data_IF_783615771997
#
_entry.id   IF_783615771997
#
_cell.length_a   1.000
_cell.length_b   1.000
_cell.length_c   1.000
_cell.angle_alpha   90.00
_cell.angle_beta   90.00
_cell.angle_gamma   90.00
#
_symmetry.space_group_name_H-M   'P 1'
#
loop_
_entity.id
_entity.type
_entity.pdbx_description
1 polymer ?
#
# COMPACT_ATOMS: atom_id res chain seq x y z
N UNK A 1 13.82 -22.73 19.00
CA UNK A 1 14.24 -21.84 17.82
C UNK A 1 13.98 -20.88 18.24
N UNK A 2 14.77 -19.63 18.29
CA UNK A 2 14.36 -17.91 17.87
C UNK A 2 13.87 -17.86 16.24
N UNK A 3 12.29 -17.57 16.31
CA UNK A 3 11.98 -17.81 14.62
C UNK A 3 13.02 -16.14 14.59
N UNK A 4 12.93 -16.10 12.99
CA UNK A 4 13.82 -14.85 11.87
C UNK A 4 12.79 -14.70 11.46
N UNK A 5 12.72 -13.51 11.10
CA UNK A 5 12.26 -12.81 9.43
C UNK A 5 13.34 -13.29 8.58
N UNK A 6 12.57 -13.23 7.47
CA UNK A 6 13.10 -13.53 6.38
C UNK A 6 14.33 -12.50 5.41
N UNK A 7 15.20 -12.70 5.05
CA UNK A 7 16.52 -12.03 4.98
C UNK A 7 16.49 -11.03 3.67
N UNK A 8 14.90 -10.19 3.39
CA UNK A 8 14.80 -8.98 2.63
C UNK A 8 15.16 -7.80 3.22
N UNK A 9 15.55 -6.94 2.37
CA UNK A 9 16.26 -5.45 3.04
C UNK A 9 15.16 -4.53 3.59
N UNK A 10 13.95 -4.54 2.99
CA UNK A 10 13.22 -3.38 3.34
C UNK A 10 12.49 -3.92 5.21
N UNK A 11 11.95 -5.03 4.74
CA UNK A 11 11.20 -5.69 5.94
C UNK A 11 12.40 -5.86 7.03
N UNK A 12 13.55 -6.15 7.05
CA UNK A 12 14.52 -6.12 8.25
C UNK A 12 14.74 -4.34 9.30
N UNK A 13 14.65 -4.10 8.22
CA UNK A 13 14.21 -2.57 8.52
C UNK A 13 13.51 -2.16 9.46
N UNK A 14 12.19 -2.29 8.45
CA UNK A 14 11.09 -2.52 9.10
C UNK A 14 10.92 -2.96 10.84
N UNK A 15 11.14 -3.91 10.50
CA UNK A 15 11.30 -4.95 12.02
C UNK A 15 12.22 -4.58 13.04
N UNK A 16 13.66 -3.25 12.69
CA UNK A 16 13.83 -2.49 13.54
C UNK A 16 13.12 -2.47 14.55
N UNK A 17 12.12 -1.28 14.54
CA UNK A 17 11.06 -0.91 15.15
C UNK A 17 10.91 -1.35 16.12
N UNK A 18 10.62 -2.94 16.73
CA UNK A 18 10.72 -3.59 18.14
C UNK A 18 11.94 -4.03 18.68
N UNK A 19 13.42 -3.24 18.01
CA UNK A 19 14.59 -3.59 18.64
C UNK A 19 14.95 -2.30 19.56
N UNK A 20 13.94 -1.22 20.12
CA UNK A 20 13.77 -0.09 21.00
C UNK A 20 14.73 0.78 20.63
N UNK A 21 15.36 1.45 19.28
CA UNK A 21 15.87 2.18 18.78
C UNK A 21 15.61 3.26 19.86
N UNK A 22 17.56 3.74 20.49
CA UNK A 22 17.75 5.24 21.32
C UNK A 22 17.90 5.81 20.62
N UNK A 23 18.41 7.11 21.64
CA UNK A 23 18.70 8.62 21.40
C UNK A 23 20.59 8.58 21.41
N UNK A 24 21.11 8.79 19.87
CA UNK A 24 22.55 8.55 19.41
C UNK A 24 22.96 7.20 19.58
N UNK A 25 22.19 6.19 19.32
CA UNK A 25 22.64 4.99 19.49
C UNK A 25 22.50 4.67 17.92
N UNK A 26 23.98 3.86 17.22
CA UNK A 26 23.85 2.85 15.95
C UNK A 26 22.89 1.97 16.42
N UNK A 27 21.66 1.89 15.16
CA UNK A 27 20.46 0.54 15.50
C UNK A 27 21.11 -0.06 14.42
N UNK A 28 21.01 -1.43 14.61
CA UNK A 28 21.16 -2.57 13.22
C UNK A 28 19.92 -3.28 13.10
N UNK A 29 19.80 -3.77 12.54
CA UNK A 29 18.39 -4.70 11.92
C UNK A 29 18.08 -6.05 12.48
N UNK A 30 17.04 -6.90 12.71
CA UNK A 30 17.71 -8.03 13.17
C UNK A 30 18.05 -8.86 12.71
N UNK A 31 18.62 -8.92 11.69
CA UNK A 31 19.84 -9.44 11.13
C UNK A 31 21.36 -8.92 10.99
N UNK A 32 21.47 -8.02 11.71
CA UNK A 32 22.62 -7.20 12.01
C UNK A 32 23.44 -6.42 11.05
N UNK A 33 22.39 -5.98 10.51
CA UNK A 33 22.93 -4.61 9.20
C UNK A 33 22.91 -3.42 10.07
N UNK A 34 23.55 -2.69 10.07
CA UNK A 34 23.75 -1.16 10.30
C UNK A 34 22.71 -0.12 9.43
N UNK A 35 21.63 0.31 9.58
CA UNK A 35 21.47 1.73 9.32
C UNK A 35 21.42 2.29 9.61
N UNK A 36 21.98 3.16 10.31
CA UNK A 36 22.60 4.04 10.56
C UNK A 36 22.15 4.88 12.57
N UNK A 37 22.61 5.95 12.91
CA UNK A 37 22.80 6.98 14.17
C UNK A 37 20.71 7.06 14.29
N UNK A 38 20.35 6.99 15.55
CA UNK A 38 18.82 7.33 15.78
C UNK A 38 19.07 9.01 16.33
N UNK A 39 19.11 10.20 15.85
CA UNK A 39 18.75 11.37 15.87
C UNK A 39 18.06 12.40 16.67
N UNK A 40 16.49 11.13 16.46
CA UNK A 40 15.50 12.14 16.87
C UNK A 40 14.65 10.53 17.56
N UNK A 41 14.11 10.63 18.91
CA UNK A 41 13.00 10.06 19.52
C UNK A 41 11.77 10.77 19.68
N UNK A 42 10.65 10.21 19.44
CA UNK A 42 9.59 10.55 19.95
C UNK A 42 8.49 9.38 20.73
N UNK A 43 8.30 9.28 21.96
CA UNK A 43 8.08 8.14 22.47
C UNK A 43 6.97 8.51 23.63
N UNK A 44 5.79 8.22 23.01
CA UNK A 44 4.42 9.12 23.74
C UNK A 44 4.35 10.73 23.93
N UNK A 45 4.89 11.38 23.16
CA UNK A 45 5.31 12.93 23.64
C UNK A 45 4.05 13.38 23.57
N UNK A 46 3.29 13.43 22.92
CA UNK A 46 1.96 13.76 22.90
C UNK A 46 0.58 12.81 24.04
N UNK A 47 1.19 12.08 24.91
CA UNK A 47 0.26 11.47 25.56
C UNK A 47 -0.73 10.23 24.72
N UNK A 48 -0.19 9.82 23.43
CA UNK A 48 -1.06 9.18 22.32
C UNK A 48 -0.68 7.49 22.51
N UNK A 49 0.11 7.40 22.73
CA UNK A 49 1.47 5.94 22.86
C UNK A 49 1.92 6.00 21.39
N UNK A 50 2.35 6.98 20.46
CA UNK A 50 2.73 7.31 19.18
C UNK A 50 4.13 7.24 19.72
N UNK A 51 4.76 6.01 18.75
CA UNK A 51 6.48 5.82 18.88
C UNK A 51 6.76 6.23 17.08
N UNK A 52 7.94 7.42 16.76
CA UNK A 52 8.37 7.55 15.88
C UNK A 52 10.15 7.96 16.04
N UNK A 53 10.70 7.41 14.87
CA UNK A 53 12.38 7.10 15.32
C UNK A 53 12.96 7.73 14.10
N UNK A 54 13.64 8.60 14.12
CA UNK A 54 14.68 9.45 12.80
C UNK A 54 15.92 8.76 12.62
N UNK A 55 16.50 8.58 11.89
CA UNK A 55 18.10 7.81 11.70
C UNK A 55 18.27 8.17 10.49
N UNK A 56 19.97 8.50 10.93
CA UNK A 56 20.58 9.43 9.59
C UNK A 56 22.17 8.10 9.96
N UNK A 57 22.86 8.72 8.43
CA UNK A 57 24.12 7.98 8.38
C UNK A 57 25.39 8.08 9.13
N UNK A 58 25.22 9.88 8.68
CA UNK A 58 26.38 10.68 9.67
C UNK A 58 25.41 11.56 10.72
N UNK A 59 25.67 11.52 11.93
CA UNK A 59 24.97 12.25 12.93
C UNK A 59 25.62 13.74 13.12
N UNK A 60 27.00 13.39 12.67
CA UNK A 60 28.05 14.82 12.45
C UNK A 60 27.27 16.21 11.47
N UNK A 61 26.87 15.36 10.55
CA UNK A 61 26.50 16.64 9.49
C UNK A 61 25.44 17.72 9.74
N UNK A 62 25.86 19.01 9.63
CA UNK A 62 24.43 19.62 9.61
C UNK A 62 23.35 19.07 8.74
N UNK A 63 22.03 19.30 9.73
CA UNK A 63 21.04 19.17 8.85
C UNK A 63 20.32 19.54 7.48
N UNK A 64 21.08 20.46 7.24
CA UNK A 64 20.71 20.83 5.91
C UNK A 64 21.52 20.07 4.82
N UNK A 65 22.98 19.18 5.21
CA UNK A 65 23.69 18.24 4.43
C UNK A 65 23.28 17.35 4.64
N UNK A 66 22.16 16.41 5.44
CA UNK A 66 21.91 15.36 5.67
C UNK A 66 20.89 15.17 4.13
N UNK A 67 21.73 14.00 3.36
CA UNK A 67 20.75 13.56 1.67
C UNK A 67 19.79 13.02 2.36
N UNK A 68 19.24 12.07 3.25
CA UNK A 68 18.89 11.09 3.74
C UNK A 68 18.13 10.60 4.80
N UNK A 69 17.65 10.65 5.31
CA UNK A 69 16.48 10.15 6.37
C UNK A 69 15.80 9.26 6.16
N UNK A 70 16.17 7.97 7.59
CA UNK A 70 15.01 7.15 7.71
C UNK A 70 14.13 7.34 9.04
N UNK A 71 13.12 6.48 8.53
CA UNK A 71 11.97 7.32 9.85
C UNK A 71 11.43 5.97 9.95
N UNK A 72 11.38 5.48 11.21
CA UNK A 72 10.61 4.06 11.89
C UNK A 72 9.31 4.78 12.31
N UNK A 73 8.08 3.59 12.16
CA UNK A 73 6.91 4.34 13.26
C UNK A 73 6.54 2.75 13.75
N UNK A 74 6.47 3.04 14.93
CA UNK A 74 6.50 1.80 15.76
C UNK A 74 5.27 1.18 15.85
N UNK A 75 4.64 -0.12 15.51
CA UNK A 75 4.07 -1.32 15.76
C UNK A 75 3.31 -1.57 17.44
N UNK A 76 2.19 -2.04 17.51
CA UNK A 76 2.17 -2.27 19.20
C UNK A 76 2.73 -3.20 19.36
N UNK A 77 3.13 -3.81 21.36
CA UNK A 77 3.87 -4.37 21.59
C UNK A 77 3.14 -5.36 21.87
N UNK A 78 1.47 -5.16 21.98
CA UNK A 78 0.80 -5.91 23.06
C UNK A 78 0.18 -6.98 21.60
N UNK A 79 0.67 -6.95 20.70
CA UNK A 79 0.48 -8.19 19.97
C UNK A 79 0.93 -9.57 20.02
N UNK A 80 2.17 -9.28 20.54
CA UNK A 80 3.09 -10.99 20.95
C UNK A 80 2.14 -11.88 22.20
N UNK A 81 0.97 -10.21 22.26
CA UNK A 81 0.11 -11.25 23.97
C UNK A 81 -0.99 -12.03 23.40
N UNK A 82 -0.85 -12.20 21.79
CA UNK A 82 -2.39 -12.69 21.09
C UNK A 82 -2.44 -14.27 21.52
N UNK A 83 -1.18 -15.07 22.17
CA UNK A 83 -1.20 -16.28 22.18
C UNK A 83 -2.71 -16.67 23.47
N UNK A 84 -2.90 -15.92 24.33
CA UNK A 84 -3.66 -16.43 25.56
C UNK A 84 -5.06 -16.54 25.52
N UNK A 85 -5.38 -14.93 24.47
CA UNK A 85 -7.21 -15.08 24.34
C UNK A 85 -7.19 -14.09 22.93
N UNK A 86 -7.76 -14.74 21.69
CA UNK A 86 -7.86 -13.88 20.66
C UNK A 86 -9.31 -13.00 20.61
N UNK A 87 -10.41 -13.36 21.95
CA UNK A 87 -11.54 -12.27 21.78
C UNK A 87 -11.12 -11.27 22.73
N UNK A 88 -10.08 -11.31 23.93
CA UNK A 88 -10.16 -10.31 24.73
C UNK A 88 -8.82 -9.37 24.43
N UNK A 89 -8.21 -9.74 23.68
CA UNK A 89 -6.84 -9.41 22.76
C UNK A 89 -7.44 -8.22 21.42
N UNK A 90 -8.89 -8.88 21.06
CA UNK A 90 -9.38 -8.37 20.12
C UNK A 90 -10.47 -7.29 20.97
N UNK A 91 -10.81 -7.10 21.95
CA UNK A 91 -11.10 -6.17 22.35
C UNK A 91 -10.45 -5.11 23.35
N UNK A 92 -9.76 -5.62 23.53
CA UNK A 92 -8.14 -4.76 24.09
C UNK A 92 -7.76 -3.79 23.00
N UNK A 93 -7.15 -4.41 21.77
CA UNK A 93 -7.01 -3.60 20.48
C UNK A 93 -8.26 -2.98 20.12
N UNK A 94 -9.54 -3.17 20.11
CA UNK A 94 -10.56 -2.39 19.91
C UNK A 94 -10.66 -1.21 20.71
N UNK A 95 -10.46 -1.84 21.81
CA UNK A 95 -11.30 -0.71 22.97
C UNK A 95 -10.31 0.69 23.60
N UNK A 96 -8.57 0.30 22.90
CA UNK A 96 -7.41 1.08 23.44
C UNK A 96 -7.25 1.78 22.16
N UNK A 97 -7.03 1.15 20.87
CA UNK A 97 -6.23 1.29 19.83
C UNK A 97 -6.88 2.10 18.10
N UNK A 98 -8.43 1.43 18.41
CA UNK A 98 -9.00 0.73 17.43
C UNK A 98 -10.48 1.93 16.45
N UNK A 99 -10.23 3.27 16.86
CA UNK A 99 -11.17 3.72 16.34
C UNK A 99 -11.30 4.08 15.01
N UNK A 100 -10.58 3.16 14.10
CA UNK A 100 -10.63 3.06 12.59
C UNK A 100 -11.23 2.15 12.12
N UNK A 101 -10.84 0.65 12.41
CA UNK A 101 -11.54 -1.01 12.12
C UNK A 101 -13.02 -0.60 12.37
N UNK A 102 -13.68 0.26 13.31
CA UNK A 102 -15.09 0.19 13.51
C UNK A 102 -15.35 1.22 12.36
N UNK A 103 -14.89 2.48 12.27
CA UNK A 103 -15.11 3.36 11.25
C UNK A 103 -15.21 2.87 9.64
N UNK A 104 -14.13 1.94 9.10
CA UNK A 104 -14.18 1.29 8.09
C UNK A 104 -15.08 0.34 7.63
N UNK A 105 -15.73 -0.36 8.75
CA UNK A 105 -16.89 -0.95 8.43
C UNK A 105 -17.56 -0.57 8.76
N UNK A 106 -17.75 0.82 9.17
CA UNK A 106 -19.24 1.70 9.38
C UNK A 106 -19.30 2.31 7.82
N UNK A 107 -18.86 2.04 6.52
CA UNK A 107 -18.77 3.17 5.42
C UNK A 107 -20.40 2.69 4.49
N UNK A 108 -20.82 1.47 5.19
CA UNK A 108 -22.36 1.28 4.46
C UNK A 108 -23.35 2.00 4.97
N UNK A 109 -23.16 2.92 6.87
CA UNK A 109 -24.20 3.03 7.59
C UNK A 109 -24.49 4.46 6.59
N UNK A 110 -25.79 4.81 6.41
CA UNK A 110 -26.20 5.83 5.67
C UNK A 110 -25.71 7.35 6.08
N UNK A 111 -25.56 7.25 6.90
CA UNK A 111 -25.00 9.07 7.79
C UNK A 111 -23.37 8.95 7.50
N UNK A 112 -22.63 8.17 7.05
CA UNK A 112 -21.52 8.21 6.46
C UNK A 112 -21.00 9.57 5.79
N UNK A 113 -20.76 10.29 6.14
CA UNK A 113 -20.01 11.77 5.35
C UNK A 113 -18.37 11.16 4.50
N UNK A 114 -18.84 11.19 3.41
CA UNK A 114 -17.32 10.52 2.83
C UNK A 114 -16.20 11.54 2.66
N UNK A 115 -15.94 12.72 2.59
CA UNK A 115 -15.21 13.53 2.93
C UNK A 115 -14.64 14.37 4.22
N UNK A 116 -14.71 13.48 5.14
CA UNK A 116 -14.00 14.09 6.36
C UNK A 116 -13.08 12.82 7.18
N UNK A 117 -11.86 13.73 7.63
CA UNK A 117 -10.39 13.30 8.10
C UNK A 117 -11.05 12.20 9.64
N UNK A 118 -11.18 11.01 9.54
CA UNK A 118 -11.31 10.69 10.80
C UNK A 118 -9.96 9.75 11.37
N UNK A 119 -9.45 10.07 11.25
CA UNK A 119 -7.60 9.80 12.04
C UNK A 119 -8.16 10.07 13.62
N UNK A 120 -7.00 8.82 13.84
CA UNK A 120 -6.71 9.01 15.17
C UNK A 120 -5.71 9.85 16.48
N UNK A 121 -5.84 10.83 17.23
CA UNK A 121 -5.04 11.32 17.80
C UNK A 121 -3.72 10.86 17.54
N UNK A 122 -2.99 9.55 18.09
CA UNK A 122 -2.05 9.02 17.32
C UNK A 122 -1.44 8.95 16.32
N UNK A 123 -2.45 8.82 15.05
CA UNK A 123 -2.27 8.95 13.87
C UNK A 123 -1.84 10.30 13.50
N UNK A 124 -2.56 11.26 14.43
CA UNK A 124 -2.11 13.11 14.02
C UNK A 124 -1.05 13.29 14.51
N UNK A 125 -0.44 12.90 15.91
CA UNK A 125 0.61 13.01 16.96
C UNK A 125 1.91 11.84 15.49
N UNK A 126 1.89 10.93 15.04
CA UNK A 126 2.47 10.60 14.40
C UNK A 126 2.96 11.08 13.05
N UNK A 127 1.82 11.90 12.75
CA UNK A 127 2.06 12.73 11.27
C UNK A 127 2.72 14.17 11.67
N UNK A 128 2.42 14.98 12.85
CA UNK A 128 3.38 16.04 13.81
C UNK A 128 4.66 15.98 13.55
N UNK A 129 4.96 14.39 14.08
CA UNK A 129 6.57 14.43 14.28
C UNK A 129 7.10 13.71 13.17
N UNK A 130 6.74 13.18 11.83
CA UNK A 130 7.11 13.39 10.56
C UNK A 130 7.12 15.04 9.72
N UNK A 131 6.40 15.69 10.07
CA UNK A 131 6.59 17.20 9.40
C UNK A 131 8.28 17.74 10.31
N UNK A 132 7.85 17.57 11.62
CA UNK A 132 9.33 18.05 12.32
C UNK A 132 10.61 16.96 12.19
N UNK A 133 10.60 16.17 11.74
CA UNK A 133 11.61 15.08 11.31
C UNK A 133 12.58 15.60 9.44
N UNK A 134 11.12 16.16 9.21
CA UNK A 134 11.39 16.43 7.55
C UNK A 134 11.53 18.08 7.62
N UNK A 135 10.89 19.17 8.72
CA UNK A 135 11.55 20.79 8.93
C UNK A 135 12.81 20.32 9.15
N UNK A 136 13.70 19.29 10.00
CA UNK A 136 14.87 19.35 10.69
C UNK A 136 15.85 18.88 9.68
N UNK A 137 15.36 18.31 8.85
CA UNK A 137 16.32 18.00 7.68
C UNK A 137 15.91 18.18 6.53
N UNK A 138 16.03 20.03 5.79
CA UNK A 138 15.09 20.25 4.94
C UNK A 138 15.09 19.75 3.59
N UNK A 139 16.65 19.27 3.30
CA UNK A 139 17.34 19.08 1.95
C UNK A 139 17.12 17.30 1.80
N UNK A 140 16.66 16.50 3.06
CA UNK A 140 17.04 15.10 2.88
C UNK A 140 15.74 14.44 2.60
N UNK A 141 16.14 13.11 1.46
CA UNK A 141 14.62 12.51 1.12
C UNK A 141 14.68 11.49 2.19
N UNK A 142 13.38 11.03 2.48
CA UNK A 142 12.39 10.46 3.49
C UNK A 142 12.36 9.21 2.86
N UNK A 143 12.77 7.97 3.95
CA UNK A 143 12.43 7.10 3.61
C UNK A 143 11.97 5.94 5.17
N UNK A 144 10.15 5.98 4.92
CA UNK A 144 9.80 5.52 5.62
C UNK A 144 9.66 3.74 5.63
N UNK A 145 9.44 3.78 7.10
CA UNK A 145 9.04 2.38 7.51
C UNK A 145 8.23 1.50 8.43
N UNK A 146 7.66 0.48 8.28
CA UNK A 146 6.81 0.92 9.96
C UNK A 146 6.08 -1.08 9.50
N UNK A 147 5.77 -1.32 10.44
CA UNK A 147 4.65 -2.78 10.63
C UNK A 147 3.16 -2.41 11.77
N UNK A 148 2.42 -3.19 11.20
CA UNK A 148 0.96 -3.40 12.31
C UNK A 148 0.32 -1.63 12.18
N UNK A 149 0.50 -1.31 13.53
CA UNK A 149 -0.06 -0.21 13.84
C UNK A 149 1.34 0.67 13.04
N UNK A 150 2.39 0.81 13.61
CA UNK A 150 3.32 1.53 12.68
C UNK A 150 3.31 1.28 11.20
N UNK A 151 2.50 0.98 10.19
CA UNK A 151 2.06 1.46 8.99
C UNK A 151 1.33 1.84 8.85
N UNK A 152 0.32 1.95 10.05
CA UNK A 152 -1.07 2.64 9.96
C UNK A 152 -0.81 4.41 9.62
N UNK A 153 0.24 4.05 10.60
CA UNK A 153 0.82 6.19 11.30
C UNK A 153 1.59 6.46 10.34
N UNK A 154 2.37 5.22 9.77
CA UNK A 154 2.89 5.98 8.45
C UNK A 154 2.31 6.30 7.38
N UNK A 155 1.46 5.31 6.97
CA UNK A 155 0.07 5.91 6.01
C UNK A 155 -0.83 6.71 6.16
N UNK A 156 -1.07 7.33 7.24
CA UNK A 156 -1.57 8.85 7.63
C UNK A 156 -0.53 9.82 7.17
N UNK A 157 0.65 9.53 8.21
CA UNK A 157 1.81 10.57 7.82
C UNK A 157 1.62 11.27 6.77
N UNK A 158 1.81 9.96 5.86
CA UNK A 158 2.40 10.25 4.12
C UNK A 158 0.93 11.09 3.84
N UNK A 159 -0.06 10.73 4.28
CA UNK A 159 -1.56 11.28 3.59
C UNK A 159 -1.60 12.92 3.92
N UNK A 160 -1.04 13.08 5.66
CA UNK A 160 -0.90 14.51 5.93
C UNK A 160 0.00 15.27 5.59
N UNK A 161 0.83 15.10 4.26
CA UNK A 161 1.77 16.28 4.14
C UNK A 161 1.79 16.92 2.73
N UNK A 162 2.34 18.22 2.68
CA UNK A 162 1.73 18.75 1.86
C UNK A 162 2.15 18.91 0.06
N UNK A 163 1.32 18.98 -0.49
CA UNK A 163 1.99 18.52 -2.04
C UNK A 163 3.57 18.89 -2.25
N UNK A 164 4.01 19.96 -1.55
CA UNK A 164 5.75 20.30 -1.41
C UNK A 164 6.36 19.55 -0.95
N UNK A 165 5.92 18.97 0.30
CA UNK A 165 6.88 18.02 1.07
C UNK A 165 6.75 16.46 0.58
N UNK A 166 5.54 15.98 -0.09
CA UNK A 166 5.30 14.52 -0.42
C UNK A 166 6.14 13.76 -1.22
N UNK A 167 6.90 14.99 -2.52
CA UNK A 167 8.03 14.33 -2.94
C UNK A 167 9.33 14.52 -2.86
N UNK A 168 9.37 14.49 -1.53
CA UNK A 168 10.54 13.94 -0.41
C UNK A 168 10.73 12.68 0.21
N UNK A 169 9.40 12.56 -0.38
CA UNK A 169 9.38 11.28 0.05
C UNK A 169 10.33 10.20 -1.19
N UNK A 170 10.87 8.78 -0.61
CA UNK A 170 11.55 8.33 -1.98
C UNK A 170 11.40 6.95 -2.02
N UNK A 171 11.00 6.31 -0.86
CA UNK A 171 10.60 5.28 -0.65
C UNK A 171 9.32 5.44 0.98
N UNK A 172 8.49 4.52 0.61
CA UNK A 172 7.53 3.92 2.19
C UNK A 172 7.61 2.28 2.04
N UNK A 173 8.07 1.56 2.89
CA UNK A 173 7.58 0.11 3.17
C UNK A 173 7.02 -0.18 4.28
N UNK A 174 5.75 -0.63 3.92
CA UNK A 174 4.59 -0.62 5.24
C UNK A 174 4.40 -2.15 5.00
N UNK A 175 4.24 -2.87 6.08
CA UNK A 175 3.81 -4.24 6.32
C UNK A 175 2.54 -4.58 6.83
N UNK A 176 1.88 -5.52 6.68
CA UNK A 176 0.77 -6.21 7.58
C UNK A 176 -0.01 -4.81 8.43
N UNK A 177 -0.75 -4.31 7.80
CA UNK A 177 -1.04 -2.86 8.26
C UNK A 177 -2.93 -2.58 7.92
N UNK A 178 -4.08 -2.39 8.88
CA UNK A 178 -4.76 -2.06 7.95
C UNK A 178 -4.90 -0.76 7.27
N UNK A 179 -6.05 -0.67 5.71
CA UNK A 179 -5.99 0.23 5.30
C UNK A 179 -6.71 1.40 5.86
N UNK A 180 -5.71 2.41 5.85
CA UNK A 180 -6.45 4.03 6.03
C UNK A 180 -7.15 4.69 5.11
N UNK A 181 -7.10 4.52 3.84
CA UNK A 181 -7.87 4.78 2.66
C UNK A 181 -9.33 5.34 3.03
N UNK A 182 -9.81 4.47 3.73
CA UNK A 182 -11.37 4.53 4.15
C UNK A 182 -11.58 6.13 5.16
N UNK A 183 -10.45 6.56 5.51
CA UNK A 183 -10.97 7.34 6.58
C UNK A 183 -10.45 8.65 6.42
N UNK A 184 -9.14 8.39 5.41
CA UNK A 184 -8.62 10.00 4.68
C UNK A 184 -10.03 11.12 4.23
N UNK A 185 -9.79 11.95 4.52
CA UNK A 185 -10.31 12.90 3.26
C UNK A 185 -9.84 13.08 1.83
N UNK A 186 -10.35 13.98 1.39
CA UNK A 186 -9.93 13.80 -0.68
C UNK A 186 -9.15 14.77 -0.71
N UNK A 187 -8.31 15.44 0.41
CA UNK A 187 -7.08 16.35 -0.08
C UNK A 187 -6.06 14.74 0.32
N UNK A 188 -6.54 14.41 1.08
CA UNK A 188 -5.35 13.63 1.78
C UNK A 188 -5.31 12.42 0.89
N UNK A 189 -6.09 12.02 0.17
CA UNK A 189 -6.18 10.61 -0.77
C UNK A 189 -5.65 11.45 -1.64
N UNK A 190 -5.72 12.21 -2.65
CA UNK A 190 -5.49 12.54 -3.45
C UNK A 190 -3.31 13.17 -3.43
N UNK A 191 -2.91 13.30 -2.03
CA UNK A 191 -1.68 13.41 -1.66
C UNK A 191 -1.23 11.84 -1.86
N UNK A 192 -1.64 11.02 -1.09
CA UNK A 192 -0.79 9.56 -1.05
C UNK A 192 -0.81 9.10 -2.72
N UNK A 193 -2.03 9.21 -3.24
CA UNK A 193 -1.83 9.01 -4.78
C UNK A 193 -0.97 9.60 -5.73
N UNK A 194 -0.67 10.96 -5.33
CA UNK A 194 0.77 11.40 -6.21
C UNK A 194 1.94 10.93 -6.04
N UNK A 195 2.29 9.92 -4.83
CA UNK A 195 3.15 9.14 -4.58
C UNK A 195 2.98 7.48 -4.97
N UNK A 196 1.82 7.11 -5.30
CA UNK A 196 1.46 5.58 -4.82
C UNK A 196 2.61 4.83 -5.38
N UNK A 197 3.47 4.79 -6.57
CA UNK A 197 4.18 3.84 -6.87
C UNK A 197 5.81 4.30 -5.71
N UNK A 198 5.36 5.11 -4.99
CA UNK A 198 6.86 4.63 -4.01
C UNK A 198 6.19 4.20 -2.90
N UNK A 199 5.28 3.76 -2.67
CA UNK A 199 4.32 3.44 -1.25
C UNK A 199 4.09 1.72 -1.50
N UNK A 200 5.41 1.21 -1.11
CA UNK A 200 4.99 -0.36 -1.38
C UNK A 200 4.04 -1.23 0.48
N UNK A 201 3.32 -1.24 -0.03
CA UNK A 201 1.93 -1.58 1.26
C UNK A 201 1.95 -3.27 1.22
N UNK A 202 2.94 -3.99 1.86
CA UNK A 202 2.91 -5.58 1.88
C UNK A 202 2.19 -6.06 2.68
N UNK A 203 1.04 -7.06 2.10
CA UNK A 203 -0.50 -7.44 3.20
C UNK A 203 -0.65 -8.99 2.76
N UNK A 204 -0.15 -9.40 3.95
CA UNK A 204 -0.48 -10.57 3.96
C UNK A 204 -1.97 -11.60 3.81
N UNK A 205 -2.93 -11.93 3.13
CA UNK A 205 -4.39 -12.69 3.41
C UNK A 205 -4.67 -13.29 4.24
N UNK A 206 -3.73 -13.75 4.75
CA UNK A 206 -4.04 -14.70 5.95
C UNK A 206 -3.77 -14.50 7.30
N UNK A 207 -3.26 -13.04 7.06
CA UNK A 207 -3.15 -11.62 8.41
C UNK A 207 -4.73 -11.32 8.11
N UNK A 208 -5.44 -11.18 9.30
CA UNK A 208 -6.76 -10.82 8.98
C UNK A 208 -6.56 -8.88 9.21
N UNK A 209 -5.52 -8.83 10.32
CA UNK A 209 -5.34 -7.68 10.22
C UNK A 209 -5.08 -6.52 9.00
N UNK A 210 -3.91 -7.12 8.52
CA UNK A 210 -3.56 -6.43 7.53
C UNK A 210 -4.59 -6.46 6.20
N UNK A 211 -5.68 -7.42 6.41
CA UNK A 211 -6.95 -6.89 5.21
C UNK A 211 -8.11 -6.41 5.66
N UNK A 212 -7.73 -5.56 6.90
CA UNK A 212 -9.31 -4.60 7.72
C UNK A 212 -9.25 -3.28 6.85
N UNK A 213 -9.99 -3.37 6.11
CA UNK A 213 -10.35 -2.01 4.71
C UNK A 213 -9.89 -2.51 3.65
N UNK A 214 -9.73 -3.98 3.27
CA UNK A 214 -9.38 -3.98 1.84
C UNK A 214 -10.01 -5.15 1.28
N UNK A 215 -10.16 -4.82 0.22
CA UNK A 215 -10.88 -6.36 -1.02
C UNK A 215 -9.81 -6.65 -2.03
N UNK A 216 -9.57 -7.62 -1.71
CA UNK A 216 -8.41 -8.22 -3.07
C UNK A 216 -8.24 -8.20 -4.27
N UNK A 217 -10.26 -7.98 -4.93
CA UNK A 217 -10.26 -7.38 -6.06
C UNK A 217 -10.16 -6.38 -6.71
N UNK A 218 -10.17 -5.84 -5.56
CA UNK A 218 -9.71 -3.98 -5.95
C UNK A 218 -8.41 -3.78 -5.51
N UNK A 219 -7.13 -4.82 -5.76
CA UNK A 219 -6.02 -4.25 -5.68
C UNK A 219 -5.77 -3.39 -5.01
N UNK A 220 -4.95 -2.52 -5.72
CA UNK A 220 -4.47 -1.42 -5.22
C UNK A 220 -5.65 0.00 -4.94
N UNK A 221 -6.72 -0.05 -6.04
CA UNK A 221 -7.54 0.70 -5.57
C UNK A 221 -8.63 0.52 -4.19
N UNK A 222 -8.69 2.19 -4.09
CA UNK A 222 -9.06 2.62 -2.37
C UNK A 222 -8.18 2.18 -1.23
N UNK A 223 -7.12 2.43 -1.80
CA UNK A 223 -5.66 2.11 -0.80
C UNK A 223 -4.42 2.76 -0.98
N UNK A 224 -3.60 3.27 0.29
CA UNK A 224 -3.14 3.63 0.23
C UNK A 224 -1.29 2.31 -0.22
N UNK A 225 -0.78 3.35 -1.79
CA UNK A 225 0.28 2.93 -2.06
C UNK A 225 -0.04 1.54 -2.85
N UNK A 226 1.25 0.76 -3.65
CA UNK A 226 0.65 0.02 -4.26
C UNK A 226 0.76 -1.34 -3.16
N UNK A 227 -0.62 -1.99 -3.14
CA UNK A 227 -0.43 -3.43 -2.28
C UNK A 227 0.02 -4.64 -2.88
N UNK A 228 0.73 -5.27 -2.73
CA UNK A 228 1.31 -6.59 -2.69
C UNK A 228 0.90 -7.66 -2.05
N UNK A 229 0.12 -8.36 -2.29
CA UNK A 229 -0.26 -9.67 -1.66
C UNK A 229 1.05 -10.72 -1.27
N UNK A 230 0.96 -10.91 -0.17
CA UNK A 230 1.81 -11.85 0.06
C UNK A 230 1.39 -13.01 0.14
N UNK A 231 2.46 -14.33 -0.69
CA UNK A 231 2.51 -16.12 -0.92
C UNK A 231 2.67 -16.08 0.68
N UNK A 232 2.17 -16.48 1.54
CA UNK A 232 2.88 -17.12 3.07
C UNK A 232 3.06 -18.22 3.72
N UNK A 233 2.78 -19.08 4.04
CA UNK A 233 2.92 -19.81 4.98
C UNK A 233 1.82 -19.57 6.02
N UNK A 234 1.12 -20.61 6.11
CA UNK A 234 -0.06 -20.89 7.30
C UNK A 234 0.49 -21.22 8.64
N UNK A 235 0.30 -20.08 9.55
CA UNK A 235 0.73 -19.72 10.80
C UNK A 235 -0.02 -19.53 11.69
N UNK A 236 0.12 -19.87 12.86
CA UNK A 236 -0.65 -18.77 13.90
C UNK A 236 -0.95 -17.56 13.34
N UNK A 237 -2.08 -17.24 14.08
CA UNK A 237 -2.32 -15.50 14.33
C UNK A 237 -1.13 -14.50 14.55
N UNK A 238 -0.66 -14.54 15.86
CA UNK A 238 0.49 -14.10 16.11
C UNK A 238 1.44 -13.99 15.22
N UNK A 239 2.27 -14.80 14.27
CA UNK A 239 3.02 -15.27 13.74
C UNK A 239 2.89 -14.90 12.43
N UNK A 240 1.38 -15.02 11.99
CA UNK A 240 1.18 -14.45 10.72
C UNK A 240 1.44 -13.30 10.77
N UNK A 241 0.56 -12.49 11.66
CA UNK A 241 0.64 -11.05 11.44
C UNK A 241 2.21 -10.63 11.71
N UNK A 242 3.39 -11.08 12.72
CA UNK A 242 4.42 -10.75 12.59
C UNK A 242 5.32 -11.03 11.44
N UNK A 243 4.66 -11.65 10.00
CA UNK A 243 5.44 -12.04 9.25
C UNK A 243 6.31 -13.22 8.62
N UNK A 244 6.33 -13.63 10.15
CA UNK A 244 6.89 -15.11 9.84
C UNK A 244 6.70 -16.17 8.83
N UNK A 245 5.75 -15.84 8.51
CA UNK A 245 5.10 -16.59 7.66
C UNK A 245 5.80 -16.36 6.23
N UNK A 246 6.18 -15.31 5.73
CA UNK A 246 6.55 -14.55 4.43
C UNK A 246 7.75 -15.19 3.85
N UNK A 247 7.68 -15.29 2.46
CA UNK A 247 9.12 -15.99 1.78
C UNK A 247 9.80 -15.34 0.82
N UNK A 248 10.56 -16.09 0.56
CA UNK A 248 11.56 -15.17 -0.14
C UNK A 248 11.46 -16.19 -1.94
N UNK A 249 10.99 -15.46 -2.68
CA UNK A 249 11.33 -16.43 -4.35
C UNK A 249 12.95 -16.53 -4.27
N UNK A 250 13.35 -17.65 -5.60
CA UNK A 250 14.84 -17.62 -6.04
C UNK A 250 15.69 -16.65 -6.01
N UNK A 251 14.85 -15.23 -6.46
CA UNK A 251 15.36 -14.20 -6.63
C UNK A 251 15.93 -13.01 -5.41
N UNK A 252 15.40 -13.28 -4.04
CA UNK A 252 15.51 -12.76 -2.90
C UNK A 252 14.28 -11.97 -2.23
N UNK A 253 13.50 -11.82 -3.62
CA UNK A 253 12.22 -10.68 -3.03
C UNK A 253 10.89 -11.75 -2.44
N UNK A 254 9.83 -10.77 -1.69
CA UNK A 254 8.94 -10.93 -1.07
C UNK A 254 8.33 -11.88 -2.17
N UNK A 255 7.99 -13.07 -1.92
CA UNK A 255 7.09 -14.06 -2.64
C UNK A 255 5.38 -13.99 -2.44
N UNK A 256 4.90 -12.93 -3.66
CA UNK A 256 3.77 -12.54 -3.91
C UNK A 256 2.47 -13.62 -4.66
N UNK A 257 1.27 -13.27 -4.17
CA UNK A 257 0.34 -13.78 -4.87
C UNK A 257 0.24 -13.63 -6.31
N UNK A 258 -0.42 -14.87 -6.90
CA UNK A 258 -0.08 -14.37 -8.63
C UNK A 258 -1.22 -13.28 -8.68
N UNK A 259 -1.44 -12.17 -8.31
CA UNK A 259 -2.50 -11.54 -8.96
C UNK A 259 -2.62 -10.85 -10.23
N UNK A 260 -2.71 -11.49 -11.49
CA UNK A 260 -3.33 -10.48 -12.77
C UNK A 260 -1.98 -10.51 -13.44
N UNK A 261 -0.32 -9.16 -12.23
CA UNK A 261 0.38 -8.53 -13.28
C UNK A 261 1.47 -9.72 -13.25
N UNK A 262 1.70 -10.29 -12.05
CA UNK A 262 2.67 -11.46 -11.98
C UNK A 262 3.33 -11.74 -13.54
N UNK A 263 2.93 -12.35 -14.76
CA UNK A 263 3.80 -12.51 -15.61
C UNK A 263 4.09 -11.64 -16.30
N UNK A 264 3.92 -10.85 -16.36
CA UNK A 264 4.82 -9.52 -16.98
C UNK A 264 6.46 -9.05 -16.26
N UNK A 265 5.85 -8.86 -14.76
CA UNK A 265 7.09 -7.89 -13.69
C UNK A 265 7.70 -10.09 -13.24
N UNK A 266 7.59 -10.78 -13.86
CA UNK A 266 8.54 -12.26 -14.14
C UNK A 266 9.16 -11.96 -15.49
N UNK A 267 8.48 -11.46 -16.56
CA UNK A 267 9.25 -11.82 -17.50
C UNK A 267 10.24 -10.19 -18.06
N UNK A 268 9.91 -9.23 -17.16
CA UNK A 268 10.99 -8.24 -17.31
C UNK A 268 12.37 -8.46 -15.74
N UNK A 269 11.84 -9.58 -15.24
CA UNK A 269 12.57 -9.49 -14.30
C UNK A 269 13.99 -10.60 -14.50
N UNK A 270 13.46 -11.46 -15.82
CA UNK A 270 14.38 -12.36 -16.42
C UNK A 270 14.63 -12.08 -17.98
N UNK A 271 14.49 -11.29 -18.39
CA UNK A 271 15.10 -10.23 -19.41
C UNK A 271 16.17 -9.31 -18.74
N UNK A 272 15.77 -8.72 -17.82
CA UNK A 272 17.22 -7.75 -16.75
C UNK A 272 18.04 -8.32 -16.01
N UNK A 273 17.34 -9.90 -15.71
CA UNK A 273 18.48 -10.62 -15.61
C UNK A 273 19.95 -11.35 -16.53
N UNK A 274 19.35 -11.25 -17.55
CA UNK A 274 19.92 -11.45 -19.06
C UNK A 274 20.28 -10.07 -19.60
N UNK A 275 20.06 -9.01 -19.33
CA UNK A 275 20.88 -7.52 -19.70
C UNK A 275 21.87 -7.52 -18.74
N UNK A 276 21.70 -8.03 -17.13
CA UNK A 276 23.16 -8.05 -16.37
C UNK A 276 24.40 -9.11 -16.48
N UNK A 277 23.31 -9.96 -16.94
CA UNK A 277 24.73 -11.05 -17.41
C UNK A 277 25.58 -10.46 -18.78
N UNK A 278 24.74 -10.31 -19.50
CA UNK A 278 25.77 -9.38 -21.06
C UNK A 278 26.52 -7.79 -20.50
N UNK A 279 26.11 -7.16 -19.49
CA UNK A 279 26.57 -6.12 -18.98
C UNK A 279 28.05 -6.88 -18.45
N UNK A 280 28.21 -7.73 -17.54
CA UNK A 280 29.32 -8.55 -16.73
C UNK A 280 30.26 -8.88 -18.01
N UNK A 281 29.88 -9.59 -19.29
CA UNK A 281 30.21 -10.24 -20.09
C UNK A 281 31.34 -8.71 -20.92
N UNK A 282 30.44 -8.15 -20.76
CA UNK A 282 31.01 -6.51 -21.61
C UNK A 282 32.36 -6.21 -20.65
N UNK A 283 31.95 -6.01 -19.61
CA UNK A 283 32.64 -5.71 -18.60
C UNK A 283 33.94 -6.22 -17.88
N UNK A 284 34.06 -7.56 -18.71
CA UNK A 284 34.97 -8.31 -18.55
C UNK A 284 36.06 -8.74 -19.71
N UNK A 285 35.53 -7.92 -21.01
CA UNK A 285 36.43 -7.48 -22.16
C UNK A 285 37.48 -6.68 -22.02
N UNK A 286 36.76 -5.68 -21.30
CA UNK A 286 38.02 -4.82 -20.97
C UNK A 286 37.17 -3.59 -19.90
N UNK A 287 38.85 -3.12 -19.44
CA UNK A 287 38.36 -2.27 -17.72
C UNK A 287 37.37 -1.65 -17.84
N UNK A 288 36.98 -0.88 -18.72
CA UNK A 288 35.85 -0.08 -18.85
C UNK A 288 35.03 -0.38 -20.12
N UNK A 289 33.25 -0.55 -20.08
CA UNK A 289 32.64 -0.55 -21.51
C UNK A 289 32.93 0.36 -22.21
N UNK A 290 33.05 0.49 -23.83
CA UNK A 290 33.17 1.31 -25.24
C UNK A 290 31.69 1.91 -25.09
N UNK A 291 31.50 3.21 -26.20
CA UNK A 291 30.84 3.90 -26.12
C UNK A 291 29.08 3.39 -26.48
N UNK A 292 30.11 2.16 -27.64
CA UNK A 292 28.45 1.78 -28.28
C UNK A 292 28.18 0.66 -27.44
N UNK A 293 29.04 -0.13 -26.53
CA UNK A 293 28.49 -0.94 -25.93
C UNK A 293 27.84 -0.44 -24.27
N UNK A 294 28.19 0.85 -24.09
CA UNK A 294 27.06 1.82 -22.99
C UNK A 294 25.42 1.95 -23.87
N UNK A 295 25.83 2.77 -24.85
CA UNK A 295 24.69 2.83 -26.09
C UNK A 295 23.60 1.56 -26.28
N UNK A 296 24.24 0.39 -26.33
CA UNK A 296 23.37 -0.77 -27.14
C UNK A 296 22.64 -1.45 -25.27
N UNK A 297 23.74 -1.06 -24.26
CA UNK A 297 23.15 -1.78 -22.67
C UNK A 297 21.84 -0.76 -22.53
N UNK A 298 22.06 0.75 -22.71
CA UNK A 298 21.09 1.31 -22.40
C UNK A 298 19.96 1.31 -23.03
N UNK A 299 19.84 1.00 -24.64
CA UNK A 299 19.40 0.53 -25.63
C UNK A 299 18.55 -0.36 -25.09
N UNK A 300 18.90 -1.50 -25.30
CA UNK A 300 18.95 -3.14 -24.34
C UNK A 300 17.59 -2.75 -22.89
N UNK A 301 18.48 -2.04 -21.67
CA UNK A 301 17.19 -1.44 -20.72
C UNK A 301 16.22 -0.74 -21.14
N UNK A 302 16.34 0.14 -21.73
CA UNK A 302 14.88 0.64 -22.21
C UNK A 302 13.77 -0.12 -22.97
N UNK A 303 14.89 -0.95 -24.11
CA UNK A 303 13.68 -1.65 -24.64
C UNK A 303 13.17 -2.82 -23.48
N UNK A 304 13.64 -3.59 -22.72
CA UNK A 304 13.22 -4.15 -21.84
C UNK A 304 12.17 -3.52 -21.01
N UNK A 305 12.24 -2.45 -20.53
CA UNK A 305 10.82 -1.88 -19.56
C UNK A 305 10.05 -1.62 -20.62
N UNK A 306 10.10 -0.62 -21.94
CA UNK A 306 9.55 -0.07 -22.58
C UNK A 306 8.30 -1.24 -23.10
N UNK A 307 8.88 -2.42 -23.52
CA UNK A 307 7.78 -3.27 -23.68
C UNK A 307 7.40 -3.92 -22.53
N UNK A 308 8.21 -4.09 -21.26
CA UNK A 308 7.28 -4.22 -20.14
C UNK A 308 6.16 -3.55 -20.17
N UNK A 309 6.41 -2.01 -20.30
CA UNK A 309 4.89 -0.88 -19.97
C UNK A 309 4.23 -0.95 -21.20
N UNK A 310 4.63 -1.46 -22.17
CA UNK A 310 3.83 -1.93 -23.41
C UNK A 310 2.54 -2.74 -23.12
N UNK A 311 2.99 -4.25 -22.90
CA UNK A 311 2.54 -5.33 -22.40
C UNK A 311 1.30 -5.24 -21.46
N UNK A 312 1.67 -4.06 -20.07
CA UNK A 312 1.52 -3.75 -18.94
C UNK A 312 -0.30 -2.92 -19.15
N UNK A 313 -0.21 -2.21 -19.97
CA UNK A 313 -0.77 -1.02 -20.61
C UNK A 313 -1.96 -2.05 -21.50
N UNK A 314 -1.47 -2.80 -22.08
CA UNK A 314 -2.20 -4.13 -22.81
C UNK A 314 -3.18 -5.02 -21.70
N UNK A 315 -2.35 -5.42 -20.78
CA UNK A 315 -2.99 -6.09 -20.16
C UNK A 315 -3.98 -5.09 -19.30
N UNK A 316 -4.08 -3.75 -18.74
CA UNK A 316 -4.98 -2.81 -17.97
C UNK A 316 -5.47 -2.48 -18.91
N UNK A 317 -5.53 -2.68 -20.41
CA UNK A 317 -6.55 -2.19 -21.58
C UNK A 317 -7.59 -3.12 -21.49
N UNK A 318 -7.53 -4.49 -21.55
CA UNK A 318 -8.23 -5.68 -21.41
C UNK A 318 -8.68 -5.76 -20.39
N UNK A 319 -7.94 -5.75 -18.62
CA UNK A 319 -9.09 -6.02 -17.59
C UNK A 319 -10.31 -4.63 -17.60
N UNK A 320 -9.97 -3.29 -18.45
CA UNK A 320 -11.05 -2.40 -18.10
C UNK A 320 -12.14 -2.73 -19.16
N UNK A 321 -11.53 -3.07 -20.57
CA UNK A 321 -12.33 -3.93 -20.96
C UNK A 321 -13.71 -5.03 -20.66
N UNK A 322 -12.68 -6.21 -19.70
CA UNK A 322 -13.61 -6.96 -19.09
C UNK A 322 -14.27 -6.40 -17.79
N UNK A 323 -14.28 -5.01 -17.09
CA UNK A 323 -14.79 -4.29 -15.99
C UNK A 323 -15.68 -3.65 -16.78
N UNK A 324 -15.83 -3.58 -17.97
CA UNK A 324 -16.98 -2.49 -18.64
C UNK A 324 -17.95 -3.52 -18.70
N UNK A 325 -17.67 -5.34 -19.50
CA UNK A 325 -18.45 -5.65 -19.51
C UNK A 325 -19.72 -6.26 -18.80
N UNK A 326 -18.60 -6.86 -17.37
CA UNK A 326 -18.92 -7.16 -16.15
C UNK A 326 -20.02 -6.05 -15.61
N UNK A 327 -20.02 -4.79 -15.50
CA UNK A 327 -20.64 -3.26 -15.04
C UNK A 327 -21.89 -3.27 -16.05
N UNK A 328 -21.64 -3.80 -16.79
CA UNK A 328 -22.93 -3.84 -18.00
C UNK A 328 -23.75 -4.56 -17.61
N UNK A 329 -23.45 -6.43 -17.74
CA UNK A 329 -23.89 -7.21 -17.30
C UNK A 329 -25.16 -6.95 -15.86
N UNK A 330 -24.04 -6.64 -14.75
CA UNK A 330 -24.75 -6.34 -13.57
C UNK A 330 -26.08 -4.84 -13.82
N UNK A 331 -25.48 -4.44 -14.63
CA UNK A 331 -26.76 -3.06 -14.89
C UNK A 331 -28.12 -4.08 -15.74
N UNK A 332 -27.74 -4.86 -16.67
CA UNK A 332 -28.71 -5.33 -17.59
C UNK A 332 -29.90 -6.87 -16.23
N UNK A 333 -28.99 -7.02 -15.13
CA UNK A 333 -29.39 -7.72 -14.25
C UNK A 333 -30.12 -6.78 -13.24
N UNK A 334 -29.75 -5.90 -13.17
CA UNK A 334 -30.28 -4.92 -11.68
C UNK A 334 -31.90 -4.11 -12.89
N UNK A 335 -31.31 -3.96 -14.33
CA UNK A 335 -32.67 -3.50 -15.20
C UNK A 335 -33.96 -4.81 -15.22
N UNK A 336 -33.44 -6.09 -15.07
CA UNK A 336 -34.14 -7.27 -15.38
C UNK A 336 -35.19 -7.16 -14.13
N UNK A 337 -34.63 -7.23 -12.96
CA UNK A 337 -35.10 -6.83 -11.21
C UNK A 337 -36.12 -5.82 -11.47
N UNK A 338 -36.35 -4.37 -11.95
CA UNK A 338 -37.01 -3.87 -12.23
C UNK A 338 -38.49 -4.19 -13.47
N UNK A 339 -38.44 -5.37 -13.74
CA UNK A 339 -39.42 -6.01 -14.66
C UNK A 339 -40.14 -6.82 -13.30
N UNK A 340 -39.72 -7.11 -12.36
CA UNK A 340 -40.31 -8.62 -11.44
C UNK A 340 -40.98 -7.55 -10.36
N UNK A 341 -42.06 -8.43 -10.03
CA UNK A 341 -43.13 -7.64 -9.26
C UNK A 341 -42.39 -7.95 -7.88
N UNK A 342 -42.48 -7.02 -7.10
CA UNK A 342 -41.96 -7.33 -5.86
C UNK A 342 -42.76 -8.22 -4.99
N UNK A 343 -42.23 -8.59 -4.01
CA UNK A 343 -42.89 -10.04 -2.88
C UNK A 343 -43.71 -9.02 -1.88
N UNK A 344 -45.35 -8.98 -1.95
CA UNK A 344 -46.15 -8.24 -0.84
C UNK A 344 -46.57 -7.26 -1.42
N UNK A 345 -46.25 -6.96 -3.23
CA UNK A 345 -47.22 -6.22 -4.18
C UNK A 345 -48.22 -6.70 -4.91
N UNK A 346 -49.35 -6.52 -4.95
CA UNK A 346 -50.56 -6.36 -5.69
C UNK A 346 -50.53 -5.41 -7.02
N UNK A 347 -49.03 -5.81 -7.87
CA UNK A 347 -49.34 -4.63 -8.87
C UNK A 347 -49.09 -5.82 -10.10
N UNK A 348 -49.30 -4.98 -11.10
CA UNK A 348 -49.21 -5.70 -12.39
C UNK A 348 -47.63 -5.80 -12.88
N UNK A 349 -46.88 -6.57 -13.85
CA UNK A 349 -45.92 -6.03 -14.28
C UNK A 349 -45.47 -4.76 -14.48
N UNK A 350 -46.59 -4.63 -15.56
CA UNK A 350 -46.79 -2.96 -16.43
C UNK A 350 -46.74 -1.93 -15.54
N UNK A 351 -47.42 -1.76 -14.09
CA UNK A 351 -47.71 -1.31 -13.05
C UNK A 351 -46.34 -0.35 -12.73
N UNK A 352 -45.53 -1.85 -12.34
CA UNK A 352 -44.19 -1.93 -11.60
C UNK A 352 -43.53 -1.41 -12.37
N UNK A 353 -43.61 -1.11 -13.74
CA UNK A 353 -42.11 -0.79 -14.48
C UNK A 353 -42.73 0.78 -14.71
N UNK A 354 -43.60 0.90 -14.53
CA UNK A 354 -44.41 2.43 -15.22
C UNK A 354 -43.92 3.34 -13.76
N UNK A 355 -44.21 2.77 -12.77
CA UNK A 355 -43.63 3.20 -11.28
C UNK A 355 -41.87 3.37 -11.51
N UNK A 356 -41.05 2.49 -11.84
CA UNK A 356 -39.97 2.41 -11.76
C UNK A 356 -39.49 3.44 -12.72
N UNK A 357 -39.73 3.53 -14.42
CA UNK A 357 -39.82 4.50 -14.98
C UNK A 357 -40.17 6.19 -14.93
N UNK A 358 -41.10 6.32 -14.41
CA UNK A 358 -41.64 7.79 -13.93
C UNK A 358 -40.59 7.48 -12.80
N UNK A 359 -40.49 7.05 -11.41
CA UNK A 359 -38.89 7.37 -10.90
C UNK A 359 -37.29 7.69 -11.71
N UNK A 360 -37.71 8.16 -12.77
CA UNK A 360 -36.18 7.99 -13.48
C UNK A 360 -35.31 6.64 -13.77
N UNK A 361 -36.21 5.50 -13.36
CA UNK A 361 -35.23 4.44 -13.69
C UNK A 361 -35.83 4.00 -15.15
N UNK A 362 -34.60 4.08 -16.16
CA UNK A 362 -34.97 3.30 -17.59
C UNK A 362 -33.68 2.31 -17.84
N UNK A 363 -34.06 1.60 -18.97
CA UNK A 363 -32.73 1.42 -19.82
C UNK A 363 -32.05 2.22 -20.32
N UNK A 364 -31.85 3.13 -20.41
CA UNK A 364 -30.94 4.27 -20.63
C UNK A 364 -30.28 4.81 -19.42
N UNK A 365 -30.79 5.08 -18.32
CA UNK A 365 -30.55 5.34 -17.16
C UNK A 365 -29.40 4.22 -16.35
N UNK A 366 -29.88 2.89 -16.49
CA UNK A 366 -29.35 2.31 -15.88
C UNK A 366 -27.96 1.48 -16.59
N UNK A 367 -28.37 1.13 -17.95
CA UNK A 367 -27.64 0.42 -18.85
C UNK A 367 -26.78 1.23 -19.53
N UNK A 368 -27.46 1.84 -20.32
CA UNK A 368 -26.47 2.57 -21.17
C UNK A 368 -25.92 3.87 -21.09
N UNK A 369 -26.24 4.87 -20.24
CA UNK A 369 -25.06 5.40 -19.29
C UNK A 369 -23.98 4.76 -18.53
N UNK A 370 -23.97 2.85 -18.26
CA UNK A 370 -22.82 2.74 -17.94
C UNK A 370 -22.05 2.14 -18.67
N UNK A 371 -22.55 1.96 -19.97
CA UNK A 371 -21.84 2.00 -21.27
C UNK A 371 -21.19 2.74 -21.44
N UNK A 372 -21.80 3.78 -21.90
CA UNK A 372 -21.36 5.06 -22.53
C UNK A 372 -20.47 5.77 -21.52
N UNK A 373 -20.67 5.57 -20.51
CA UNK A 373 -19.35 5.92 -19.72
C UNK A 373 -18.16 4.89 -19.52
N UNK A 374 -18.58 3.22 -19.57
CA UNK A 374 -17.23 2.94 -20.02
C UNK A 374 -16.50 2.71 -20.88
N UNK A 375 -17.57 3.16 -22.07
CA UNK A 375 -16.71 3.34 -23.46
C UNK A 375 -15.47 4.73 -23.50
N UNK A 376 -16.26 5.65 -23.11
CA UNK A 376 -15.31 6.96 -22.50
C UNK A 376 -14.06 7.16 -22.07
N UNK A 377 -14.03 5.91 -20.88
CA UNK A 377 -12.75 5.31 -19.92
C UNK A 377 -11.62 4.52 -20.84
N UNK A 378 -12.55 3.45 -21.87
CA UNK A 378 -11.68 2.85 -22.48
C UNK A 378 -11.06 3.53 -23.95
N UNK A 379 -12.09 4.87 -24.38
CA UNK A 379 -10.67 5.76 -25.02
C UNK A 379 -10.44 6.63 -24.76
N UNK A 380 -10.34 7.04 -23.72
CA UNK A 380 -9.07 7.86 -23.17
C UNK A 380 -8.27 7.27 -22.59
N UNK A 381 -7.76 5.46 -23.04
CA UNK A 381 -6.73 4.48 -22.46
C UNK A 381 -5.77 4.89 -23.42
N UNK A 382 -5.94 5.33 -24.53
CA UNK A 382 -5.32 4.69 -25.82
C UNK A 382 -5.07 5.77 -26.76
N UNK A 383 -5.25 6.97 -25.92
CA UNK A 383 -4.56 8.67 -25.81
C UNK A 383 -3.02 8.55 -25.27
#
# INVERSE_FOLDING_TARGET
>A
MHKKYIDEEHLQIAMTEYLNPSLNRIVTTPDGRSIGTVTQVYDDVKGTGEQVYAIVNDPKLKPSEVSEVTVLFRGSTGINQITEQPKDVFDDWVKNDLLIGLRVQAQEHPNYSKNVDRSTPQLKAAAEHLKTIMASYPNAKINIYGHSLGSMKAQYSIADLSQEDIYRIQYAYIYNAPNVYGILDDYQKETVDLIKGRIYNFVDPKDWISMVGRDMKKGSIDAVGQVYYVDSKDLGMSDQHMTYGYQLDKYGNIKLLSISSSSIFKKISKNMQNYYAKKAKFGSKASSLSANEKLYLDSEQASIIGKGLGETVQQIHDRIQSLKQISVQDSEKLWSETLQVPWGFSLTPAEVQSAYIEAGMTHLSIVENTRDYGDEIVENLLI
#
